data_IF_334629231106
#
_entry.id   IF_334629231106
#
_cell.length_a   1.000
_cell.length_b   1.000
_cell.length_c   1.000
_cell.angle_alpha   90.00
_cell.angle_beta   90.00
_cell.angle_gamma   90.00
#
_symmetry.space_group_name_H-M   'P 1'
#
loop_
_entity.id
_entity.type
_entity.pdbx_description
1 polymer ?
#
# COMPACT_ATOMS: atom_id res chain seq x y z
N UNK A 1 17.97 -12.26 14.27
CA UNK A 1 16.42 -13.14 13.70
C UNK A 1 15.61 -12.09 14.53
N UNK A 2 14.60 -10.87 13.76
CA UNK A 2 13.25 -9.94 14.05
C UNK A 2 12.78 -9.91 12.99
N UNK A 3 11.99 -11.28 12.46
CA UNK A 3 10.86 -10.58 11.10
C UNK A 3 9.59 -10.00 11.78
N UNK A 4 9.63 -8.55 11.64
CA UNK A 4 8.47 -7.97 12.14
C UNK A 4 8.01 -7.68 10.65
N UNK A 5 6.80 -8.68 10.02
CA UNK A 5 6.15 -8.53 8.86
C UNK A 5 5.29 -7.42 9.07
N UNK A 6 5.40 -6.67 10.30
CA UNK A 6 4.21 -5.42 10.63
C UNK A 6 4.84 -3.85 10.69
N UNK A 7 4.70 -3.17 10.01
CA UNK A 7 5.35 -1.64 9.82
C UNK A 7 3.59 -0.99 10.43
N UNK A 8 3.69 0.04 11.61
CA UNK A 8 2.49 0.28 12.15
C UNK A 8 3.49 2.09 12.12
N UNK A 9 1.95 2.98 11.43
CA UNK A 9 2.73 4.61 11.75
C UNK A 9 1.26 5.43 12.12
N UNK A 10 1.42 6.27 13.31
CA UNK A 10 0.80 6.68 14.16
C UNK A 10 0.76 8.21 13.73
N UNK A 11 -0.09 8.98 13.17
CA UNK A 11 -0.07 10.42 12.84
C UNK A 11 -1.47 11.60 13.16
N UNK A 12 -1.31 12.21 13.77
CA UNK A 12 -2.27 13.15 14.50
C UNK A 12 -3.53 12.18 14.53
N UNK A 13 -3.49 10.81 15.32
CA UNK A 13 -4.70 10.32 15.62
C UNK A 13 -5.34 9.41 14.58
N UNK A 14 -4.47 9.59 13.32
CA UNK A 14 -4.81 8.20 12.33
C UNK A 14 -3.64 7.50 12.46
N UNK A 15 -4.08 5.84 12.26
CA UNK A 15 -3.17 4.71 12.76
C UNK A 15 -3.17 3.93 11.18
N UNK A 16 -1.74 3.88 10.96
CA UNK A 16 -1.64 3.38 9.69
C UNK A 16 -0.84 1.95 9.46
N UNK A 17 -1.49 0.89 9.51
CA UNK A 17 -1.56 -0.29 9.45
C UNK A 17 -0.24 -0.84 7.98
N UNK A 18 0.68 -1.31 7.60
CA UNK A 18 1.28 -1.93 6.48
C UNK A 18 2.05 -2.85 6.72
N UNK A 19 2.26 -3.81 5.67
CA UNK A 19 3.24 -5.11 5.44
C UNK A 19 2.26 -5.73 5.03
N UNK A 20 2.85 -7.23 4.79
CA UNK A 20 2.45 -8.39 4.15
C UNK A 20 1.56 -9.27 5.25
N UNK A 21 0.31 -9.49 5.87
CA UNK A 21 -0.32 -9.85 6.49
C UNK A 21 -1.80 -10.45 5.73
N UNK A 22 -1.88 -11.41 6.78
CA UNK A 22 -3.18 -12.26 6.46
C UNK A 22 -5.02 -11.75 6.87
N UNK A 23 -5.72 -11.95 6.09
CA UNK A 23 -7.02 -11.21 6.60
C UNK A 23 -7.14 -11.19 7.99
N UNK A 24 -7.20 -12.40 8.57
CA UNK A 24 -7.09 -12.31 9.66
C UNK A 24 -6.33 -11.71 10.73
N UNK A 25 -5.11 -11.66 10.66
CA UNK A 25 -4.15 -10.81 11.21
C UNK A 25 -4.74 -8.62 11.20
N UNK A 26 -5.07 -8.90 9.63
CA UNK A 26 -5.75 -7.35 9.00
C UNK A 26 -7.01 -7.00 9.83
N UNK A 27 -7.66 -7.78 10.39
CA UNK A 27 -8.92 -7.51 10.90
C UNK A 27 -8.90 -7.44 12.05
N UNK A 28 -7.94 -8.23 13.04
CA UNK A 28 -7.86 -8.57 14.14
C UNK A 28 -6.44 -7.09 15.01
N UNK A 29 -5.64 -6.32 13.75
CA UNK A 29 -4.98 -5.49 13.85
C UNK A 29 -6.01 -3.94 14.08
N UNK A 30 -6.81 -4.11 13.25
CA UNK A 30 -7.92 -3.08 12.74
C UNK A 30 -8.37 -2.64 14.33
N UNK A 31 -9.52 -3.87 14.75
CA UNK A 31 -9.77 -4.12 15.75
C UNK A 31 -8.95 -3.37 17.06
N UNK A 32 -8.38 -3.65 17.07
CA UNK A 32 -7.22 -3.78 18.31
C UNK A 32 -7.08 -1.60 18.06
N UNK A 33 -6.46 -1.48 17.27
CA UNK A 33 -6.88 0.17 16.89
C UNK A 33 -7.18 0.96 16.90
N UNK A 34 -8.43 0.37 16.49
CA UNK A 34 -9.82 1.08 16.67
C UNK A 34 -10.65 1.35 18.24
N UNK A 35 -9.95 0.56 19.13
CA UNK A 35 -9.96 0.13 20.56
C UNK A 35 -9.27 1.31 21.26
N UNK A 36 -8.67 2.36 20.62
CA UNK A 36 -6.80 3.11 21.43
C UNK A 36 -7.82 4.44 21.32
N UNK A 37 -7.96 4.94 22.85
CA UNK A 37 -8.37 6.09 23.15
C UNK A 37 -7.70 7.43 22.38
N UNK A 38 -8.14 8.19 21.34
CA UNK A 38 -7.40 9.11 20.64
C UNK A 38 -7.61 8.36 19.74
N UNK A 39 -7.55 7.31 18.83
CA UNK A 39 -7.70 6.88 17.48
C UNK A 39 -9.20 7.59 16.79
N UNK A 40 -8.89 8.03 15.86
CA UNK A 40 -9.97 8.91 15.05
C UNK A 40 -10.21 8.83 13.45
N UNK A 41 -9.00 7.60 13.07
CA UNK A 41 -9.12 6.83 11.89
C UNK A 41 -8.06 5.89 11.75
N UNK A 42 -8.36 4.45 11.20
CA UNK A 42 -7.22 3.29 10.90
C UNK A 42 -7.14 3.52 9.47
N UNK A 43 -6.06 3.63 8.83
CA UNK A 43 -5.87 3.27 7.40
C UNK A 43 -5.33 2.11 7.15
N UNK A 44 -5.71 1.08 6.31
CA UNK A 44 -4.94 0.16 6.40
C UNK A 44 -4.57 -0.11 4.73
N UNK A 45 -2.89 0.09 4.76
CA UNK A 45 -1.83 -0.01 3.77
C UNK A 45 -0.97 -1.58 3.68
N UNK A 46 -2.34 -2.38 3.48
CA UNK A 46 -1.80 -3.79 3.47
C UNK A 46 -1.26 -4.15 1.93
N UNK A 47 -0.22 -4.41 1.73
CA UNK A 47 -0.12 -5.26 0.75
C UNK A 47 -0.84 -6.38 0.59
N UNK A 48 -2.37 -6.87 -0.07
CA UNK A 48 -3.13 -8.18 -0.46
C UNK A 48 -1.86 -8.34 -1.77
N UNK A 49 -1.14 -8.97 -1.92
CA UNK A 49 -0.70 -9.61 -2.47
C UNK A 49 -1.63 -10.20 -3.77
N UNK A 50 -2.38 -9.80 -4.15
CA UNK A 50 -3.09 -9.96 -5.91
C UNK A 50 -2.04 -10.20 -6.60
N UNK A 51 -1.64 -11.64 -6.98
CA UNK A 51 -0.93 -11.59 -9.05
C UNK A 51 -0.89 -10.70 -9.86
N UNK A 52 -2.18 -9.74 -9.60
CA UNK A 52 -1.57 -8.45 -10.47
C UNK A 52 -1.16 -7.69 -10.26
N UNK A 53 -1.01 -7.48 -9.18
CA UNK A 53 -0.32 -5.76 -8.23
C UNK A 53 1.03 -6.23 -8.30
N UNK A 54 2.16 -7.67 -8.31
CA UNK A 54 3.32 -8.27 -8.03
C UNK A 54 3.65 -7.88 -9.64
N UNK A 55 2.83 -7.86 -10.79
CA UNK A 55 3.32 -7.65 -11.83
C UNK A 55 3.13 -5.99 -12.10
N UNK A 56 2.46 -5.26 -11.85
CA UNK A 56 2.54 -4.09 -12.01
C UNK A 56 4.02 -3.20 -11.63
N UNK A 57 4.66 -3.56 -10.07
CA UNK A 57 5.26 -3.11 -9.62
C UNK A 57 6.82 -3.53 -9.95
N UNK A 58 6.94 -4.50 -10.86
CA UNK A 58 7.91 -5.08 -11.55
C UNK A 58 8.07 -4.64 -13.03
N UNK A 59 7.17 -3.92 -13.85
CA UNK A 59 6.90 -3.94 -14.92
C UNK A 59 6.79 -2.13 -15.40
N UNK A 60 7.06 -1.32 -15.35
CA UNK A 60 6.54 0.09 -15.36
C UNK A 60 7.68 1.26 -15.29
N UNK A 61 8.95 1.44 -15.55
CA UNK A 61 9.06 2.76 -15.63
C UNK A 61 8.32 3.65 -16.48
N UNK A 62 7.84 4.09 -16.24
CA UNK A 62 6.28 5.16 -16.73
C UNK A 62 7.56 5.52 -18.20
N UNK A 63 6.05 5.10 -19.33
CA UNK A 63 7.51 5.50 -20.63
C UNK A 63 6.61 6.64 -20.50
N UNK A 64 7.37 8.13 -20.82
CA UNK A 64 7.18 9.35 -21.26
C UNK A 64 6.46 9.56 -22.15
N UNK A 65 5.59 10.11 -22.32
CA UNK A 65 4.31 10.27 -23.32
C UNK A 65 5.20 10.83 -24.69
N UNK A 66 5.35 9.80 -25.85
CA UNK A 66 5.59 9.92 -26.69
C UNK A 66 5.03 10.97 -27.87
N UNK A 67 5.51 12.45 -27.86
CA UNK A 67 4.63 13.11 -28.76
C UNK A 67 5.02 12.80 -30.08
N UNK A 68 3.93 12.07 -30.41
CA UNK A 68 4.13 11.17 -32.00
C UNK A 68 4.15 12.85 -32.55
N UNK A 69 5.42 13.23 -33.43
CA UNK A 69 5.70 14.25 -34.41
C UNK A 69 4.61 13.63 -35.48
N UNK A 70 3.77 14.23 -36.14
CA UNK A 70 3.23 14.11 -36.96
C UNK A 70 3.73 14.50 -38.62
N UNK A 71 4.84 14.88 -38.91
CA UNK A 71 4.97 15.40 -40.45
C UNK A 71 6.64 15.51 -40.84
N UNK A 72 6.77 14.04 -41.63
CA UNK A 72 7.50 14.29 -42.46
C UNK A 72 7.48 12.85 -43.67
N UNK A 73 6.93 13.33 -44.02
CA UNK A 73 6.12 12.73 -45.42
C UNK A 73 7.34 12.77 -46.55
N UNK A 74 7.62 11.95 -47.77
CA UNK A 74 8.82 11.68 -48.41
C UNK A 74 8.97 12.97 -49.62
#
# INVERSE_FOLDING_TARGET
MVSAAFKVVTERGVVYLMGRVTQREATRATEIARGVSGVTKVVRVFEIISEEELRRNFANPQPAPVTRDPDRTP
#
